data_IF_025780155036
#
_entry.id   IF_025780155036
#
_cell.length_a   1.000
_cell.length_b   1.000
_cell.length_c   1.000
_cell.angle_alpha   90.00
_cell.angle_beta   90.00
_cell.angle_gamma   90.00
#
_symmetry.space_group_name_H-M   'P 1'
#
loop_
_entity.id
_entity.type
_entity.pdbx_description
1 polymer ?
#
# COMPACT_ATOMS: atom_id res chain seq x y z
N UNK A 1 -1.81 52.37 -39.98
CA UNK A 1 -0.55 51.88 -39.43
C UNK A 1 -0.35 51.89 -38.20
N UNK A 2 0.31 50.58 -37.91
CA UNK A 2 1.17 50.74 -36.54
C UNK A 2 -0.15 50.85 -34.71
N UNK A 3 0.18 49.98 -34.26
CA UNK A 3 0.72 48.91 -33.75
C UNK A 3 0.41 48.00 -32.60
N UNK A 4 0.73 46.43 -33.19
CA UNK A 4 1.32 45.56 -32.14
C UNK A 4 0.52 45.08 -31.16
N UNK A 5 -0.49 44.22 -31.06
CA UNK A 5 -1.06 43.84 -30.29
C UNK A 5 0.01 42.86 -29.07
N UNK A 6 -0.32 43.36 -27.79
CA UNK A 6 0.85 42.70 -26.90
C UNK A 6 -0.21 41.63 -26.29
N UNK A 7 0.47 40.07 -26.55
CA UNK A 7 0.09 38.97 -25.81
C UNK A 7 0.63 38.73 -24.67
N UNK A 8 0.13 39.44 -23.67
CA UNK A 8 0.24 38.58 -22.03
C UNK A 8 -0.74 38.11 -21.42
N UNK A 9 -1.38 37.16 -21.72
CA UNK A 9 -2.66 36.68 -20.66
C UNK A 9 -2.07 35.19 -20.28
N UNK A 10 -1.40 35.55 -19.10
CA UNK A 10 -0.33 34.71 -18.12
C UNK A 10 -1.23 35.23 -16.94
N UNK A 11 -2.34 34.10 -16.50
CA UNK A 11 -2.36 33.64 -15.09
C UNK A 11 -3.35 32.62 -14.88
N UNK A 12 -2.77 31.19 -14.69
CA UNK A 12 -3.06 30.71 -13.83
C UNK A 12 -4.37 29.93 -14.00
N UNK A 13 -4.43 29.30 -15.07
CA UNK A 13 -5.15 27.31 -15.32
C UNK A 13 -4.34 26.71 -14.34
N UNK A 14 -4.37 26.99 -12.66
CA UNK A 14 -3.49 26.30 -11.96
C UNK A 14 -4.74 25.37 -10.94
N UNK A 15 -5.65 24.61 -12.21
CA UNK A 15 -6.59 23.23 -11.65
C UNK A 15 -5.60 23.04 -10.94
N UNK A 16 -5.05 23.32 -9.26
CA UNK A 16 -4.63 21.92 -8.54
C UNK A 16 -5.56 21.09 -8.61
N UNK A 17 -5.29 19.96 -9.37
CA UNK A 17 -5.67 18.90 -9.56
C UNK A 17 -4.98 17.98 -8.79
N UNK A 18 -5.29 18.01 -7.32
CA UNK A 18 -4.79 16.98 -6.31
C UNK A 18 -4.61 15.64 -6.74
N UNK A 19 -3.80 15.39 -7.41
CA UNK A 19 -3.42 14.04 -8.19
C UNK A 19 -3.41 13.19 -6.69
N UNK A 20 -4.61 12.49 -6.45
CA UNK A 20 -4.98 11.85 -5.16
C UNK A 20 -4.49 10.55 -5.85
N UNK A 21 -3.42 10.59 -5.30
CA UNK A 21 -2.80 9.07 -5.50
C UNK A 21 -3.32 8.41 -4.84
N UNK A 22 -4.56 7.80 -4.82
CA UNK A 22 -5.33 6.61 -4.21
C UNK A 22 -4.21 5.16 -4.15
N UNK A 23 -4.04 5.39 -2.93
CA UNK A 23 -3.02 4.41 -2.27
C UNK A 23 -3.79 3.80 -2.11
N UNK A 24 -4.05 2.39 -2.77
CA UNK A 24 -4.63 1.04 -2.42
C UNK A 24 -4.66 -0.14 -1.36
N UNK A 25 -3.84 1.04 -0.48
CA UNK A 25 -3.16 0.28 0.84
C UNK A 25 -3.66 1.18 1.89
N UNK A 26 -4.60 0.93 2.94
CA UNK A 26 -5.02 1.29 4.52
C UNK A 26 -4.46 0.61 5.22
N UNK A 27 -3.69 1.24 6.31
CA UNK A 27 -2.74 0.60 7.55
C UNK A 27 -3.79 0.72 8.71
N UNK A 28 -4.04 -0.17 9.62
CA UNK A 28 -4.21 -0.14 10.88
C UNK A 28 -3.83 0.39 12.17
N UNK A 29 -2.02 0.57 11.54
CA UNK A 29 -0.88 0.60 12.44
C UNK A 29 -0.48 1.95 12.10
N UNK A 30 -0.56 2.96 12.27
CA UNK A 30 0.27 4.00 11.98
C UNK A 30 1.40 4.27 11.64
N UNK A 31 2.24 3.44 13.20
CA UNK A 31 3.99 2.84 13.01
C UNK A 31 4.43 2.33 11.82
N UNK A 32 3.59 1.49 10.93
CA UNK A 32 3.33 0.57 9.89
C UNK A 32 3.51 1.17 8.63
N UNK A 33 2.30 2.42 8.32
CA UNK A 33 1.98 3.15 7.83
C UNK A 33 3.56 4.19 7.91
N UNK A 34 3.82 5.23 8.49
CA UNK A 34 5.53 5.49 8.51
C UNK A 34 6.45 4.52 8.13
N UNK A 35 6.56 3.37 8.18
CA UNK A 35 7.37 2.08 8.09
C UNK A 35 7.46 2.34 6.26
N UNK A 36 6.25 2.85 6.18
CA UNK A 36 5.98 2.74 4.11
C UNK A 36 5.99 3.86 3.82
N UNK A 37 5.27 4.89 4.06
CA UNK A 37 5.90 6.16 3.87
C UNK A 37 6.78 7.13 3.99
N UNK A 38 7.16 6.46 5.10
CA UNK A 38 8.57 8.19 5.62
C UNK A 38 10.12 7.20 6.06
N UNK A 39 9.83 5.80 5.63
CA UNK A 39 11.01 4.58 5.37
C UNK A 39 11.71 4.91 7.24
N UNK A 40 10.37 5.28 8.09
CA UNK A 40 11.13 4.88 10.04
C UNK A 40 11.04 3.58 10.25
N UNK A 41 11.75 3.59 9.66
CA UNK A 41 12.30 1.94 11.04
C UNK A 41 11.13 2.29 12.50
N UNK A 42 10.42 0.99 13.07
CA UNK A 42 9.97 0.31 14.25
C UNK A 42 9.90 -0.56 14.47
N UNK A 43 9.97 -0.83 16.16
CA UNK A 43 11.01 -1.97 16.71
C UNK A 43 10.26 -3.27 16.81
N UNK A 44 8.83 -2.88 15.71
CA UNK A 44 7.95 -4.31 15.95
C UNK A 44 8.58 -4.95 14.43
N UNK A 45 9.16 -4.31 13.48
CA UNK A 45 9.83 -5.00 12.64
C UNK A 45 11.20 -5.51 12.49
N UNK A 46 11.40 -6.34 12.60
CA UNK A 46 13.06 -7.23 12.77
C UNK A 46 13.56 -5.99 11.21
N UNK A 47 15.01 -6.01 11.63
CA UNK A 47 15.54 -5.84 10.31
C UNK A 47 15.92 -6.99 9.40
N UNK A 48 15.80 -7.89 9.85
CA UNK A 48 15.59 -8.99 8.80
C UNK A 48 14.59 -8.92 7.98
N UNK A 49 13.31 -8.78 8.27
CA UNK A 49 12.41 -8.85 7.41
C UNK A 49 12.11 -7.46 6.48
N UNK A 50 12.54 -6.17 6.99
CA UNK A 50 12.27 -4.97 6.55
C UNK A 50 12.16 -4.52 4.87
N UNK A 51 13.50 -5.08 4.33
CA UNK A 51 13.66 -5.11 2.57
C UNK A 51 12.36 -5.83 2.06
N UNK A 52 11.74 -7.55 3.05
CA UNK A 52 10.75 -8.01 2.27
C UNK A 52 9.30 -7.93 3.21
N UNK A 53 9.38 -7.16 3.45
CA UNK A 53 8.06 -6.40 4.11
C UNK A 53 7.55 -4.93 3.66
N UNK A 54 8.33 -4.42 2.88
CA UNK A 54 8.16 -3.13 2.07
C UNK A 54 8.22 -3.45 0.70
N UNK A 55 8.61 -4.48 0.13
CA UNK A 55 8.19 -5.27 -1.22
C UNK A 55 6.61 -6.03 -1.21
N UNK A 56 6.30 -6.52 -0.19
CA UNK A 56 5.06 -6.72 0.25
C UNK A 56 3.88 -5.77 0.32
N UNK A 57 4.33 -4.75 0.96
CA UNK A 57 3.25 -3.57 0.57
C UNK A 57 3.12 -2.82 -0.28
N UNK A 58 4.25 -2.84 -1.15
CA UNK A 58 4.51 -2.53 -2.69
C UNK A 58 3.48 -3.12 -3.65
N UNK A 59 3.72 -4.46 -3.54
CA UNK A 59 2.28 -5.29 -4.36
C UNK A 59 1.09 -5.42 -3.77
N UNK A 60 0.78 -4.88 -2.40
CA UNK A 60 -0.20 -4.68 -2.06
C UNK A 60 -1.21 -3.51 -2.42
N UNK A 61 -0.56 -2.26 -2.26
CA UNK A 61 -0.86 -1.36 -2.90
C UNK A 61 -0.70 -1.26 -4.51
N UNK A 62 0.31 -1.53 -5.53
CA UNK A 62 0.06 -1.73 -6.35
C UNK A 62 -0.99 -2.89 -7.52
N UNK A 63 -1.66 -3.68 -6.14
CA UNK A 63 -2.88 -5.03 -6.90
C UNK A 63 -3.90 -4.11 -7.16
N UNK A 64 -4.20 -4.68 -8.39
CA UNK A 64 -6.07 -4.33 -8.55
C UNK A 64 -7.10 -5.50 -8.72
N UNK A 65 -6.30 -6.70 -8.41
CA UNK A 65 -7.23 -8.24 -8.40
C UNK A 65 -6.12 -9.07 -7.35
N UNK A 66 -7.01 -9.42 -7.00
CA UNK A 66 -6.53 -10.89 -5.73
C UNK A 66 -5.45 -11.94 -7.00
N UNK A 67 -5.79 -11.78 -8.20
CA UNK A 67 -4.70 -13.05 -8.88
C UNK A 67 -3.56 -11.93 -8.75
N UNK A 68 -3.24 -10.81 -8.90
CA UNK A 68 -1.89 -10.08 -8.94
C UNK A 68 -1.20 -10.43 -7.11
N UNK A 69 -2.15 -10.18 -6.34
CA UNK A 69 -1.73 -10.74 -4.84
C UNK A 69 -1.26 -12.45 -5.01
N UNK A 70 -1.12 -13.08 -5.70
CA UNK A 70 -0.96 -14.65 -5.96
C UNK A 70 0.65 -14.37 -6.60
N UNK A 71 0.97 -13.09 -6.77
CA UNK A 71 2.18 -12.97 -7.78
C UNK A 71 2.87 -12.68 -7.25
N UNK A 72 4.09 -13.29 -6.43
CA UNK A 72 4.74 -14.23 -6.87
C UNK A 72 4.41 -15.04 -6.17
N UNK A 73 4.77 -16.52 -6.28
CA UNK A 73 4.00 -17.20 -5.61
C UNK A 73 4.74 -17.68 -3.91
N UNK A 74 5.49 -16.57 -3.49
CA UNK A 74 5.68 -16.84 -2.07
C UNK A 74 4.89 -16.18 -1.52
N UNK A 75 3.94 -15.37 -2.23
CA UNK A 75 2.83 -14.71 -1.39
C UNK A 75 2.15 -15.25 -0.55
N UNK A 76 2.00 -16.21 -1.17
CA UNK A 76 0.39 -17.74 -0.74
C UNK A 76 -0.36 -16.70 0.07
N UNK A 77 -1.42 -16.20 -0.92
CA UNK A 77 -2.27 -15.10 -0.35
C UNK A 77 -3.50 -16.12 -0.08
N UNK A 78 -4.02 -15.81 0.91
CA UNK A 78 -4.92 -16.89 1.51
C UNK A 78 -6.01 -16.31 2.05
N UNK A 79 -7.58 -16.38 1.87
CA UNK A 79 -8.24 -16.16 3.01
C UNK A 79 -8.52 -16.67 4.02
N UNK A 80 -8.88 -15.91 5.17
CA UNK A 80 -8.57 -16.55 6.93
C UNK A 80 -10.31 -16.91 6.84
N UNK A 81 -10.38 -17.68 7.48
CA UNK A 81 -11.52 -18.37 8.14
C UNK A 81 -11.84 -18.02 9.31
N UNK A 82 -12.99 -18.76 10.01
CA UNK A 82 -13.52 -18.57 11.42
C UNK A 82 -13.63 -17.02 12.09
N UNK A 83 -13.20 -16.74 12.88
CA UNK A 83 -13.31 -15.47 13.37
C UNK A 83 -12.33 -14.37 12.81
N UNK A 84 -12.24 -14.70 11.60
CA UNK A 84 -10.93 -13.83 10.61
C UNK A 84 -11.96 -13.69 8.78
N UNK A 85 -13.15 -14.35 9.24
CA UNK A 85 -14.23 -14.67 8.19
C UNK A 85 -13.95 -12.72 7.32
N UNK A 86 -13.47 -12.58 6.12
CA UNK A 86 -13.23 -11.78 5.62
C UNK A 86 -12.35 -10.98 5.46
N UNK A 87 -11.31 -11.49 5.71
CA UNK A 87 -9.60 -11.08 6.07
C UNK A 87 -9.05 -11.75 5.27
N UNK A 88 -7.66 -11.35 4.45
CA UNK A 88 -7.36 -12.16 3.87
C UNK A 88 -5.20 -11.91 4.38
N UNK A 89 -4.71 -13.03 3.82
CA UNK A 89 -3.64 -12.95 4.35
C UNK A 89 -2.15 -13.24 3.41
N UNK A 90 -0.94 -12.40 3.05
CA UNK A 90 0.46 -12.53 2.51
C UNK A 90 0.98 -12.99 3.67
N UNK A 91 2.18 -13.74 2.66
CA UNK A 91 3.20 -14.03 3.29
C UNK A 91 4.49 -13.27 3.35
N UNK A 92 5.34 -12.67 4.70
CA UNK A 92 6.34 -11.75 4.53
C UNK A 92 7.28 -12.88 4.62
N UNK A 93 7.23 -13.96 5.63
CA UNK A 93 8.53 -14.83 5.54
C UNK A 93 7.63 -15.96 6.40
N UNK A 94 8.80 -16.91 7.28
CA UNK A 94 8.19 -18.14 7.81
C UNK A 94 7.43 -17.57 9.05
N UNK A 95 7.74 -16.75 9.55
CA UNK A 95 7.26 -16.18 11.22
C UNK A 95 6.29 -14.97 11.20
N UNK A 96 6.07 -14.27 9.84
CA UNK A 96 5.22 -12.98 9.69
C UNK A 96 4.22 -13.11 8.43
N UNK A 97 3.25 -12.67 8.88
CA UNK A 97 2.02 -12.63 7.67
C UNK A 97 1.69 -10.95 7.82
N UNK A 98 1.02 -10.58 6.80
CA UNK A 98 0.16 -9.24 6.46
C UNK A 98 -1.09 -9.90 6.66
N UNK A 99 -1.87 -8.94 7.07
CA UNK A 99 -3.40 -9.20 7.52
C UNK A 99 -4.10 -8.03 6.73
N UNK A 100 -5.27 -8.05 6.41
CA UNK A 100 -5.67 -7.13 5.66
C UNK A 100 -7.12 -7.45 5.41
N UNK A 101 -8.05 -6.60 4.75
CA UNK A 101 -9.27 -6.88 4.05
C UNK A 101 -9.40 -6.11 2.58
N UNK A 102 -9.84 -7.25 2.22
CA UNK A 102 -9.75 -6.91 0.47
C UNK A 102 -10.94 -6.67 -0.37
N UNK A 103 -10.90 -5.34 -0.47
CA UNK A 103 -12.42 -4.51 -1.25
C UNK A 103 -12.23 -3.89 -2.32
N UNK A 104 -12.34 -4.28 -3.25
CA UNK A 104 -12.67 -3.47 -5.20
C UNK A 104 -11.55 -3.42 -5.30
N UNK A 105 -9.54 -4.02 -5.02
CA UNK A 105 -9.14 -3.35 -5.49
C UNK A 105 -7.65 -2.78 -3.72
N UNK A 106 -8.37 -2.65 -3.31
CA UNK A 106 -8.06 -2.26 -1.83
C UNK A 106 -7.56 -2.93 -1.05
N UNK A 107 -6.49 -2.80 -0.53
CA UNK A 107 -6.18 -3.88 0.90
C UNK A 107 -6.64 -2.48 1.82
N UNK A 108 -7.55 -2.60 3.15
CA UNK A 108 -7.97 -2.42 4.33
C UNK A 108 -7.30 -2.69 5.99
N UNK A 109 -7.41 -2.04 6.69
CA UNK A 109 -7.11 -2.28 8.05
C UNK A 109 -5.65 -3.56 7.90
N UNK A 110 -4.88 -3.04 6.69
CA UNK A 110 -3.40 -3.65 7.22
C UNK A 110 -2.41 -3.73 8.35
N UNK A 111 -2.54 -4.70 8.87
CA UNK A 111 -1.17 -5.13 9.85
C UNK A 111 -0.38 -6.39 9.70
N UNK A 112 0.55 -5.91 10.51
CA UNK A 112 1.55 -6.96 10.08
C UNK A 112 1.43 -8.16 11.56
N UNK A 113 1.64 -9.33 11.76
CA UNK A 113 1.15 -10.35 12.34
C UNK A 113 2.29 -11.00 12.75
N UNK A 114 2.81 -11.10 13.91
CA UNK A 114 4.10 -12.25 14.12
C UNK A 114 2.91 -13.46 14.21
N UNK A 115 3.00 -14.51 13.10
CA UNK A 115 2.54 -16.16 13.24
C UNK A 115 3.65 -16.79 14.06
N UNK A 116 3.47 -16.66 15.49
CA UNK A 116 4.30 -18.07 16.31
C UNK A 116 3.56 -19.03 16.31
N UNK A 117 4.71 -20.24 15.65
CA UNK A 117 3.82 -21.33 16.00
C UNK A 117 4.07 -21.80 17.72
#
# INVERSE_FOLDING_TARGET
>A
MCTVLLCVTLCVWMHNETVQVVMALEFKDKWLEQFYEDDKRHRLIPSSIENALFRKLEILDAAQAESDLRIPPGNRFEHLEGNLKGWCSIRVNKQYRLIFQWVDGVALNTYLDPHKY
#
